data_IF_010257053243
#
_entry.id   IF_010257053243
#
_cell.length_a   1.000
_cell.length_b   1.000
_cell.length_c   1.000
_cell.angle_alpha   90.00
_cell.angle_beta   90.00
_cell.angle_gamma   90.00
#
_symmetry.space_group_name_H-M   'P 1'
#
loop_
_entity.id
_entity.type
_entity.pdbx_description
1 polymer ?
#
# COMPACT_ATOMS: atom_id res chain seq x y z
N UNK A 1 6.56 -32.12 35.25
CA UNK A 1 6.10 -30.10 35.47
C UNK A 1 6.51 -29.74 33.66
N UNK A 2 7.36 -30.11 33.22
CA UNK A 2 7.95 -29.22 31.72
C UNK A 2 7.42 -29.48 30.60
N UNK A 3 6.77 -30.86 30.64
CA UNK A 3 6.00 -31.06 28.84
C UNK A 3 4.49 -30.54 29.05
N UNK A 4 3.93 -30.47 30.21
CA UNK A 4 2.30 -29.39 30.06
C UNK A 4 2.53 -28.09 29.91
N UNK A 5 3.87 -27.24 30.30
CA UNK A 5 4.38 -25.87 29.66
C UNK A 5 4.49 -25.51 28.17
N UNK A 6 4.65 -26.86 27.40
CA UNK A 6 4.81 -26.69 25.85
C UNK A 6 3.02 -26.84 24.70
N UNK A 7 2.44 -26.87 25.68
CA UNK A 7 0.97 -27.04 25.03
C UNK A 7 0.38 -25.85 25.19
N UNK A 8 0.45 -24.81 24.20
CA UNK A 8 -0.62 -23.77 24.02
C UNK A 8 -1.84 -23.66 24.53
N UNK A 9 -1.99 -22.74 25.48
CA UNK A 9 -2.68 -22.74 26.10
C UNK A 9 -4.68 -21.57 25.23
N UNK A 10 -5.83 -22.46 25.06
CA UNK A 10 -6.53 -21.71 24.88
C UNK A 10 -7.33 -20.33 25.89
N UNK A 11 -7.20 -19.41 25.35
CA UNK A 11 -7.64 -18.30 25.99
C UNK A 11 -9.01 -17.97 25.53
N UNK A 12 -9.80 -17.39 26.00
CA UNK A 12 -11.32 -16.39 25.40
C UNK A 12 -11.29 -15.11 26.17
N UNK A 13 -11.64 -14.48 25.36
CA UNK A 13 -11.64 -12.56 25.42
C UNK A 13 -13.01 -12.62 25.92
N UNK A 14 -13.22 -10.98 26.38
CA UNK A 14 -14.56 -11.02 26.75
C UNK A 14 -15.82 -10.83 25.76
N UNK A 15 -15.01 -10.58 24.22
CA UNK A 15 -16.17 -11.02 22.72
C UNK A 15 -16.31 -12.26 22.31
N UNK A 16 -15.91 -13.33 23.29
CA UNK A 16 -16.22 -14.78 22.80
C UNK A 16 -14.72 -15.31 21.51
N UNK A 17 -14.08 -14.15 21.79
CA UNK A 17 -12.51 -14.64 20.48
C UNK A 17 -11.68 -15.46 21.26
N UNK A 18 -11.46 -16.49 20.47
CA UNK A 18 -10.16 -17.52 21.18
C UNK A 18 -8.97 -16.95 20.39
N UNK A 19 -7.94 -17.31 21.11
CA UNK A 19 -6.69 -16.99 21.58
C UNK A 19 -5.68 -18.40 21.78
N UNK A 20 -5.07 -18.68 21.18
CA UNK A 20 -3.90 -19.98 21.81
C UNK A 20 -2.89 -18.90 21.63
N UNK A 21 -2.20 -19.43 23.32
CA UNK A 21 -1.08 -18.53 23.61
C UNK A 21 -0.42 -19.46 23.68
N UNK A 22 0.80 -19.47 23.00
CA UNK A 22 1.85 -20.69 22.77
C UNK A 22 3.46 -19.58 23.24
N UNK A 23 4.39 -19.91 23.79
CA UNK A 23 5.29 -19.31 24.10
C UNK A 23 6.65 -20.47 23.97
N UNK A 24 6.66 -20.92 22.39
CA UNK A 24 8.09 -21.75 22.42
C UNK A 24 9.02 -20.43 21.46
N UNK A 25 10.27 -21.15 21.84
CA UNK A 25 11.32 -20.10 21.51
C UNK A 25 11.11 -19.73 19.74
N UNK A 26 10.67 -20.95 18.87
CA UNK A 26 10.08 -20.03 17.69
C UNK A 26 9.44 -19.59 17.40
N UNK A 27 8.13 -19.26 17.74
CA UNK A 27 7.10 -18.24 18.02
C UNK A 27 8.14 -16.81 18.31
N UNK A 28 8.95 -16.93 19.45
CA UNK A 28 9.20 -15.92 19.98
C UNK A 28 10.62 -14.91 19.11
N UNK A 29 10.86 -15.98 18.26
CA UNK A 29 12.27 -15.48 17.46
C UNK A 29 11.33 -15.11 15.95
N UNK A 30 9.84 -15.92 15.52
CA UNK A 30 9.43 -15.69 14.48
C UNK A 30 8.73 -14.51 14.29
N UNK A 31 8.16 -13.83 15.79
CA UNK A 31 7.71 -12.72 16.00
C UNK A 31 8.85 -11.02 16.17
N UNK A 32 9.75 -11.68 16.52
CA UNK A 32 10.91 -10.99 16.31
C UNK A 32 11.59 -10.42 15.14
N UNK A 33 11.63 -11.72 13.96
CA UNK A 33 12.39 -11.85 12.87
C UNK A 33 11.08 -11.10 12.10
N UNK A 34 10.03 -11.02 11.81
CA UNK A 34 8.94 -11.27 11.28
C UNK A 34 8.87 -9.85 9.98
N UNK A 35 9.19 -8.61 10.82
CA UNK A 35 9.11 -7.73 9.97
C UNK A 35 10.72 -7.65 9.46
N UNK A 36 12.22 -7.60 10.23
CA UNK A 36 12.75 -7.38 9.47
C UNK A 36 13.15 -8.61 7.82
N UNK A 37 11.99 -9.86 8.25
CA UNK A 37 12.39 -10.31 7.26
C UNK A 37 11.82 -10.23 5.79
N UNK A 38 10.42 -9.14 6.45
CA UNK A 38 9.31 -8.70 5.18
C UNK A 38 9.77 -7.52 4.72
N UNK A 39 10.97 -6.96 5.43
CA UNK A 39 11.21 -5.49 4.70
C UNK A 39 12.31 -5.15 3.53
N UNK A 40 13.25 -6.43 3.75
CA UNK A 40 14.17 -6.43 2.15
C UNK A 40 12.64 -6.31 0.87
N UNK A 41 12.57 -7.84 1.18
CA UNK A 41 11.59 -8.12 0.03
C UNK A 41 10.25 -6.83 -0.08
N UNK A 42 9.87 -6.18 0.74
CA UNK A 42 9.00 -5.18 -0.03
C UNK A 42 9.80 -4.27 -0.27
N UNK A 43 10.97 -3.69 0.11
CA UNK A 43 11.57 -3.09 -0.81
C UNK A 43 12.16 -2.97 -1.93
N UNK A 44 12.52 -4.12 -2.24
CA UNK A 44 12.44 -4.68 -3.43
C UNK A 44 11.85 -4.33 -4.79
N UNK A 45 10.63 -5.31 -3.84
CA UNK A 45 9.44 -5.11 -5.34
C UNK A 45 9.02 -3.87 -5.37
N UNK A 46 8.92 -2.71 -4.43
CA UNK A 46 8.43 -1.42 -4.74
C UNK A 46 9.31 -0.79 -5.89
N UNK A 47 10.33 -1.07 -5.97
CA UNK A 47 11.17 -0.77 -7.26
C UNK A 47 10.02 -0.67 -8.51
N UNK A 48 9.25 -1.90 -8.64
CA UNK A 48 8.69 -2.37 -10.15
C UNK A 48 7.76 -0.79 -10.26
N UNK A 49 7.20 -0.38 -8.71
CA UNK A 49 6.19 0.58 -9.50
C UNK A 49 6.69 2.02 -9.28
N UNK A 50 7.96 1.84 -8.53
CA UNK A 50 7.64 3.52 -7.83
C UNK A 50 9.46 3.80 -9.06
N UNK A 51 9.81 2.82 -9.50
CA UNK A 51 10.86 3.20 -10.37
C UNK A 51 11.03 3.12 -11.61
N UNK A 52 9.47 2.74 -11.92
CA UNK A 52 9.13 2.71 -13.24
C UNK A 52 9.10 3.90 -13.97
N UNK A 53 8.28 5.21 -13.01
CA UNK A 53 8.17 6.24 -13.62
C UNK A 53 9.32 7.15 -14.22
N UNK A 54 10.94 6.94 -13.08
CA UNK A 54 11.77 7.39 -13.22
C UNK A 54 12.69 6.66 -14.40
N UNK A 55 12.34 5.65 -15.11
CA UNK A 55 12.79 4.82 -15.98
C UNK A 55 11.98 5.05 -18.02
N UNK A 56 10.77 5.50 -17.34
CA UNK A 56 10.02 5.83 -18.48
C UNK A 56 10.85 6.60 -19.49
N UNK A 57 11.54 8.23 -19.77
CA UNK A 57 12.13 8.54 -20.22
C UNK A 57 12.94 7.85 -21.42
N UNK A 58 14.08 6.98 -20.48
CA UNK A 58 14.95 5.68 -20.94
C UNK A 58 14.24 4.84 -21.69
N UNK A 59 12.71 4.61 -21.27
CA UNK A 59 12.52 3.39 -22.11
C UNK A 59 11.53 4.18 -23.68
N UNK A 60 10.83 5.04 -23.21
CA UNK A 60 10.45 5.96 -23.99
C UNK A 60 11.06 5.97 -26.01
N UNK A 61 12.57 6.24 -25.44
CA UNK A 61 13.81 6.35 -26.31
C UNK A 61 14.51 5.57 -26.60
N UNK A 62 14.44 4.85 -25.75
CA UNK A 62 15.09 3.63 -26.24
C UNK A 62 13.97 2.57 -27.50
N UNK A 63 13.11 2.30 -27.10
CA UNK A 63 12.00 1.97 -27.65
C UNK A 63 11.05 2.63 -28.54
N UNK A 64 11.17 3.95 -28.64
CA UNK A 64 10.49 4.20 -29.75
C UNK A 64 8.39 4.34 -29.05
N UNK A 65 8.35 4.14 -27.95
CA UNK A 65 7.00 4.21 -27.27
C UNK A 65 6.74 5.59 -27.18
N UNK A 66 5.09 5.35 -27.10
CA UNK A 66 4.41 6.91 -27.12
C UNK A 66 4.33 6.91 -25.10
N UNK A 67 3.81 8.18 -24.73
CA UNK A 67 3.71 8.19 -23.36
C UNK A 67 2.30 7.39 -23.04
N UNK A 68 1.83 7.20 -23.49
CA UNK A 68 0.35 6.24 -23.87
C UNK A 68 0.89 4.79 -23.49
N UNK A 69 1.03 4.42 -24.78
CA UNK A 69 1.92 3.27 -24.70
C UNK A 69 2.37 2.68 -23.55
N UNK A 70 3.71 3.81 -23.33
CA UNK A 70 4.32 3.24 -21.89
C UNK A 70 3.49 3.44 -20.62
N UNK A 71 2.80 3.93 -20.06
CA UNK A 71 2.03 4.34 -19.56
C UNK A 71 0.68 3.41 -19.30
N UNK A 72 0.57 2.48 -20.52
CA UNK A 72 -0.70 1.47 -20.37
C UNK A 72 -0.03 -0.04 -19.40
N UNK A 73 1.58 0.24 -20.16
CA UNK A 73 2.36 -1.29 -19.18
C UNK A 73 2.04 -1.12 -17.56
N UNK A 74 2.26 0.40 -16.98
CA UNK A 74 2.57 0.37 -15.49
C UNK A 74 1.00 0.20 -15.07
N UNK A 75 -0.17 1.03 -15.65
CA UNK A 75 -1.91 0.48 -15.78
C UNK A 75 -1.64 -0.78 -15.82
N UNK A 76 -1.44 -1.82 -16.60
CA UNK A 76 -1.69 -3.14 -16.48
C UNK A 76 -1.01 -4.02 -15.35
N UNK A 77 0.32 -3.24 -15.35
CA UNK A 77 0.85 -4.06 -13.73
C UNK A 77 0.46 -3.35 -12.70
N UNK A 78 -0.03 -2.77 -12.37
CA UNK A 78 -1.06 -1.97 -11.06
C UNK A 78 -2.32 -3.11 -11.17
N UNK A 79 -2.75 -3.27 -12.59
CA UNK A 79 -4.24 -4.11 -12.40
C UNK A 79 -3.77 -5.72 -12.04
N UNK A 80 -2.79 -6.24 -12.03
CA UNK A 80 -1.99 -7.33 -11.85
C UNK A 80 -1.50 -7.30 -10.57
N UNK A 81 -1.53 -6.41 -10.49
CA UNK A 81 -0.15 -6.42 -8.76
C UNK A 81 -1.54 -6.38 -7.77
N UNK A 82 -2.66 -5.45 -7.93
CA UNK A 82 -3.73 -5.08 -7.00
C UNK A 82 -5.03 -6.49 -6.90
N UNK A 83 -4.46 -7.31 -8.10
CA UNK A 83 -6.00 -7.68 -8.61
C UNK A 83 -5.51 -9.50 -7.97
N UNK A 84 -4.47 -9.55 -7.59
CA UNK A 84 -3.82 -10.87 -6.76
C UNK A 84 -3.82 -10.73 -5.32
N UNK A 85 -4.12 -9.83 -5.19
CA UNK A 85 -4.17 -9.72 -3.09
C UNK A 85 -5.48 -10.71 -2.86
N UNK A 86 -6.25 -10.53 -3.46
CA UNK A 86 -7.94 -10.99 -2.44
C UNK A 86 -7.20 -12.44 -2.73
N UNK A 87 -7.17 -13.01 -3.92
CA UNK A 87 -6.97 -14.34 -4.75
C UNK A 87 -5.86 -15.24 -3.48
N UNK A 88 -4.50 -14.37 -3.43
CA UNK A 88 -3.44 -14.64 -2.33
C UNK A 88 -4.35 -14.97 -0.57
N UNK A 89 -4.56 -14.13 -0.21
CA UNK A 89 -4.86 -14.29 0.95
C UNK A 89 -6.30 -15.01 1.05
N UNK A 90 -7.40 -15.56 0.24
CA UNK A 90 -8.19 -16.35 0.17
C UNK A 90 -7.17 -17.83 -0.28
N UNK A 91 -6.18 -18.27 -0.69
CA UNK A 91 -5.93 -19.43 -0.81
C UNK A 91 -5.23 -19.78 0.14
N UNK A 92 -3.78 -18.71 0.61
CA UNK A 92 -3.25 -19.44 2.07
C UNK A 92 -3.63 -19.57 2.72
N UNK A 93 -4.90 -19.34 3.04
CA UNK A 93 -6.55 -18.86 4.24
C UNK A 93 -6.68 -20.76 4.18
N UNK A 94 -7.11 -20.77 2.98
CA UNK A 94 -8.15 -22.05 2.49
C UNK A 94 -7.05 -23.31 2.05
N UNK A 95 -5.91 -23.34 1.57
CA UNK A 95 -5.33 -24.23 0.94
C UNK A 95 -3.84 -24.48 1.56
N UNK A 96 -3.67 -24.23 2.74
CA UNK A 96 -2.35 -23.89 3.49
C UNK A 96 -0.93 -24.07 2.48
N UNK A 97 -1.09 -22.83 1.34
CA UNK A 97 0.47 -23.07 1.13
C UNK A 97 1.09 -22.17 1.90
N UNK A 98 2.60 -22.72 2.09
CA UNK A 98 3.55 -22.16 3.23
C UNK A 98 3.37 -20.58 2.22
N UNK A 99 3.95 -19.53 3.14
CA UNK A 99 4.16 -18.34 3.04
C UNK A 99 5.50 -18.48 1.69
N UNK A 100 6.70 -19.27 2.16
CA UNK A 100 8.03 -19.23 1.59
C UNK A 100 7.71 -19.85 -0.27
N UNK A 101 6.66 -20.55 -0.50
CA UNK A 101 6.57 -20.79 -1.27
C UNK A 101 5.94 -19.68 -2.41
N UNK A 102 5.00 -18.57 -1.57
CA UNK A 102 4.19 -18.02 -2.28
C UNK A 102 5.53 -16.64 -2.57
N UNK A 103 6.64 -16.49 -1.80
CA UNK A 103 7.71 -15.70 -2.09
C UNK A 103 8.26 -15.89 -3.01
N UNK A 104 9.01 -17.43 -3.11
CA UNK A 104 9.68 -17.64 -3.89
C UNK A 104 9.07 -17.68 -5.58
N UNK A 105 7.94 -18.27 -5.85
CA UNK A 105 6.77 -17.99 -6.91
C UNK A 105 6.81 -16.21 -7.21
N UNK A 106 7.07 -15.45 -6.57
CA UNK A 106 6.96 -13.70 -6.61
C UNK A 106 7.86 -13.57 -6.71
N UNK A 107 9.15 -13.79 -6.32
CA UNK A 107 10.61 -13.52 -6.75
C UNK A 107 11.26 -14.04 -8.43
N UNK A 108 10.42 -14.97 -8.85
CA UNK A 108 10.84 -15.15 -9.88
C UNK A 108 10.26 -14.51 -10.95
N UNK A 109 8.63 -14.42 -10.59
CA UNK A 109 7.98 -14.07 -11.55
C UNK A 109 8.16 -12.28 -11.42
N UNK A 110 8.60 -11.72 -11.04
CA UNK A 110 9.38 -10.20 -10.44
C UNK A 110 10.04 -9.86 -11.50
N UNK A 111 11.07 -10.87 -11.08
CA UNK A 111 12.75 -10.77 -11.96
C UNK A 111 12.75 -11.44 -13.51
N UNK A 112 11.49 -12.12 -14.11
CA UNK A 112 10.94 -12.50 -15.33
C UNK A 112 10.45 -11.25 -15.35
N UNK A 113 9.47 -10.25 -15.30
CA UNK A 113 9.19 -8.87 -15.40
C UNK A 113 10.17 -8.05 -15.92
N UNK A 114 11.19 -8.03 -14.79
CA UNK A 114 12.42 -6.52 -15.36
C UNK A 114 12.59 -7.28 -16.43
N UNK A 115 13.81 -8.74 -16.59
CA UNK A 115 14.50 -9.17 -17.91
C UNK A 115 13.58 -8.98 -19.07
N UNK A 116 12.16 -8.60 -18.91
CA UNK A 116 11.21 -9.11 -19.95
C UNK A 116 10.99 -7.82 -20.25
N UNK A 117 11.18 -6.58 -19.56
CA UNK A 117 10.80 -5.53 -19.70
C UNK A 117 12.39 -4.94 -20.45
N UNK A 118 13.42 -5.67 -20.29
CA UNK A 118 14.75 -5.28 -20.87
C UNK A 118 15.39 -6.01 -22.37
N UNK A 119 14.53 -6.96 -22.50
CA UNK A 119 14.76 -7.85 -23.87
C UNK A 119 13.25 -8.40 -24.63
N UNK A 120 12.29 -7.74 -23.90
CA UNK A 120 10.94 -8.98 -24.30
C UNK A 120 10.70 -8.22 -25.94
N UNK A 121 10.03 -8.68 -26.66
CA UNK A 121 9.94 -8.32 -27.73
C UNK A 121 8.74 -7.21 -28.00
N UNK A 122 9.67 -6.09 -27.66
CA UNK A 122 8.08 -4.42 -27.89
C UNK A 122 8.05 -4.71 -26.78
N UNK A 123 6.45 -3.68 -26.80
CA UNK A 123 5.20 -3.73 -26.12
C UNK A 123 4.84 -4.78 -25.42
N UNK A 124 4.25 -6.18 -26.55
CA UNK A 124 3.55 -7.33 -25.52
C UNK A 124 4.93 -7.68 -24.95
N UNK A 125 5.81 -7.89 -24.91
CA UNK A 125 7.01 -8.27 -24.02
C UNK A 125 6.99 -7.47 -22.75
N UNK A 126 6.86 -6.40 -22.95
CA UNK A 126 6.40 -5.42 -21.48
C UNK A 126 5.16 -5.80 -21.17
N UNK A 127 3.79 -6.03 -21.51
CA UNK A 127 2.52 -6.37 -21.69
C UNK A 127 2.57 -7.46 -20.48
N UNK A 128 2.91 -8.63 -21.30
CA UNK A 128 2.83 -9.82 -21.10
C UNK A 128 3.80 -10.08 -19.58
N UNK A 129 5.25 -9.78 -19.54
CA UNK A 129 6.08 -10.26 -19.18
C UNK A 129 6.44 -9.19 -17.50
N UNK A 130 6.53 -7.74 -17.81
CA UNK A 130 6.28 -6.34 -16.64
C UNK A 130 5.13 -6.34 -16.01
N UNK A 131 4.45 -6.03 -16.82
CA UNK A 131 2.76 -6.07 -16.29
C UNK A 131 2.12 -7.13 -15.35
N UNK A 132 2.45 -8.13 -16.42
CA UNK A 132 1.00 -9.62 -15.94
C UNK A 132 2.17 -10.54 -15.28
N UNK A 133 3.17 -10.81 -15.24
CA UNK A 133 4.30 -11.79 -14.52
C UNK A 133 4.26 -10.90 -13.42
N UNK A 134 5.54 -9.50 -13.45
CA UNK A 134 5.74 -9.00 -12.74
C UNK A 134 4.96 -8.01 -11.54
N UNK A 135 3.68 -7.57 -12.10
CA UNK A 135 2.73 -7.53 -11.39
C UNK A 135 2.64 -8.50 -10.35
N UNK A 136 1.69 -9.31 -10.70
CA UNK A 136 1.26 -10.84 -10.16
C UNK A 136 2.56 -11.17 -8.98
N UNK A 137 3.85 -11.16 -9.71
CA UNK A 137 4.57 -11.48 -8.55
C UNK A 137 5.38 -10.28 -7.27
N UNK A 138 5.01 -9.14 -8.14
CA UNK A 138 4.75 -8.02 -6.95
C UNK A 138 4.04 -8.02 -5.53
N UNK A 139 2.55 -8.42 -6.55
CA UNK A 139 1.48 -8.46 -5.46
C UNK A 139 1.40 -9.91 -4.54
N UNK A 140 1.99 -10.96 -5.03
CA UNK A 140 2.56 -12.13 -4.43
C UNK A 140 3.19 -11.77 -3.21
N UNK A 141 4.19 -11.31 -3.32
CA UNK A 141 5.10 -10.33 -2.26
C UNK A 141 4.53 -9.76 -1.06
N UNK A 142 3.77 -8.68 -1.70
CA UNK A 142 3.35 -7.35 -0.84
C UNK A 142 2.18 -8.08 0.28
N UNK A 143 1.57 -8.82 -0.84
CA UNK A 143 0.46 -9.55 0.29
C UNK A 143 1.02 -10.32 1.32
N UNK A 144 1.72 -11.49 0.84
CA UNK A 144 2.25 -12.09 2.08
C UNK A 144 3.29 -11.39 3.07
N UNK A 145 3.89 -10.59 2.99
CA UNK A 145 5.01 -9.63 3.75
C UNK A 145 3.96 -9.04 4.53
N UNK A 146 3.10 -8.63 3.73
CA UNK A 146 1.72 -7.79 4.98
C UNK A 146 1.05 -8.60 5.77
N UNK A 147 0.41 -9.63 5.37
CA UNK A 147 -0.18 -10.70 6.72
C UNK A 147 0.43 -11.25 7.04
N UNK A 148 1.64 -12.01 6.58
CA UNK A 148 2.60 -12.43 7.65
C UNK A 148 3.15 -11.91 9.04
N UNK A 149 3.66 -10.28 8.50
CA UNK A 149 3.63 -9.11 9.63
C UNK A 149 2.33 -8.94 10.83
N UNK A 150 1.26 -9.16 10.29
CA UNK A 150 -0.21 -8.93 10.58
C UNK A 150 -0.57 -9.91 11.53
N UNK A 151 -0.09 -11.21 11.02
CA UNK A 151 -0.44 -12.88 11.63
C UNK A 151 0.71 -12.79 13.62
N UNK A 152 1.68 -12.57 13.04
CA UNK A 152 3.14 -12.40 14.21
C UNK A 152 2.44 -11.34 15.03
N UNK A 153 1.98 -9.86 14.47
CA UNK A 153 1.77 -8.99 15.38
C UNK A 153 0.29 -8.62 15.87
N UNK A 154 -0.78 -9.28 15.96
CA UNK A 154 -1.93 -8.97 16.23
C UNK A 154 -2.41 -8.13 16.96
N UNK A 155 -1.40 -8.08 18.25
CA UNK A 155 -1.67 -7.00 19.22
C UNK A 155 -1.48 -5.36 18.55
N UNK A 156 -0.48 -5.01 17.48
CA UNK A 156 0.12 -4.38 16.99
C UNK A 156 0.55 -4.50 15.16
N UNK A 157 -0.89 -4.72 14.71
CA UNK A 157 -1.13 -5.08 13.31
C UNK A 157 -0.93 -3.33 12.53
N UNK A 158 -1.21 -2.58 12.93
CA UNK A 158 -1.75 -1.60 12.35
C UNK A 158 0.04 -0.87 12.37
N UNK A 159 0.61 -0.56 13.11
CA UNK A 159 2.04 -0.09 13.33
C UNK A 159 2.87 -1.08 12.80
N UNK A 160 2.94 -2.40 12.86
CA UNK A 160 3.96 -2.86 12.19
C UNK A 160 3.68 -3.29 10.41
N UNK A 161 2.39 -3.57 10.48
CA UNK A 161 2.68 -3.61 8.81
C UNK A 161 2.36 -2.14 8.16
N UNK A 162 2.70 -1.41 8.69
CA UNK A 162 2.44 0.08 8.15
C UNK A 162 4.33 0.31 7.75
N UNK A 163 4.67 -0.22 8.79
CA UNK A 163 6.22 0.04 8.98
C UNK A 163 6.91 -0.63 7.36
N UNK A 164 6.28 -1.84 7.77
CA UNK A 164 6.69 -2.84 6.67
C UNK A 164 6.36 -2.46 4.57
N UNK A 165 4.80 -2.06 4.52
CA UNK A 165 4.32 -1.62 3.91
C UNK A 165 5.15 0.09 3.20
N UNK A 166 5.64 0.70 3.96
CA UNK A 166 6.38 1.66 4.00
C UNK A 166 7.45 1.38 3.01
N UNK A 167 8.39 0.16 3.35
CA UNK A 167 9.47 0.07 2.53
C UNK A 167 9.12 0.17 0.98
N UNK A 168 8.07 -0.70 0.90
CA UNK A 168 7.60 -0.49 -0.78
C UNK A 168 7.41 0.37 -1.49
N UNK A 169 7.82 1.68 -0.80
CA UNK A 169 7.91 2.64 -1.57
C UNK A 169 9.61 3.74 -1.08
N UNK A 170 9.94 3.54 0.24
CA UNK A 170 11.00 3.88 0.57
C UNK A 170 12.23 3.42 -0.34
N UNK A 171 11.97 2.10 0.10
CA UNK A 171 12.73 1.09 -0.82
C UNK A 171 13.58 1.43 -2.53
N UNK A 172 12.61 2.02 -3.03
CA UNK A 172 12.64 2.49 -4.50
C UNK A 172 13.48 3.46 -4.76
N UNK A 173 13.87 4.37 -3.31
CA UNK A 173 14.63 5.83 -3.76
C UNK A 173 15.87 5.87 -4.12
N UNK A 174 16.57 5.36 -3.25
CA UNK A 174 18.32 4.38 -4.24
C UNK A 174 18.11 4.45 -6.04
N UNK A 175 17.03 3.11 -6.41
CA UNK A 175 17.08 3.31 -7.90
C UNK A 175 16.45 4.29 -8.00
N UNK A 176 15.50 4.66 -7.86
CA UNK A 176 14.32 6.33 -8.78
C UNK A 176 15.92 7.30 -8.94
N UNK A 177 16.09 7.83 -7.97
CA UNK A 177 17.51 8.30 -7.93
C UNK A 177 18.26 8.16 -8.78
N UNK A 178 19.14 6.90 -8.88
CA UNK A 178 20.18 5.99 -10.00
C UNK A 178 19.39 6.41 -11.38
N UNK A 179 18.44 6.20 -11.42
CA UNK A 179 17.56 6.02 -12.90
C UNK A 179 17.67 7.26 -13.17
N UNK A 180 17.08 8.66 -12.86
CA UNK A 180 17.34 10.42 -12.87
C UNK A 180 18.86 10.55 -13.02
N UNK A 181 19.58 10.05 -12.64
CA UNK A 181 20.61 10.01 -12.75
C UNK A 181 21.68 9.62 -13.91
N UNK A 182 21.91 8.43 -14.01
CA UNK A 182 22.39 7.96 -14.67
C UNK A 182 21.82 6.70 -15.72
N UNK A 183 20.49 6.59 -16.06
CA UNK A 183 19.61 5.84 -16.95
C UNK A 183 19.99 6.56 -18.37
N UNK A 184 20.31 5.82 -19.09
CA UNK A 184 20.34 5.91 -20.57
C UNK A 184 19.62 4.71 -21.29
N UNK A 185 19.60 4.93 -22.47
CA UNK A 185 18.89 4.15 -23.69
C UNK A 185 19.98 3.36 -24.10
N UNK A 186 21.02 3.07 -23.64
CA UNK A 186 22.47 2.37 -24.10
C UNK A 186 22.12 1.78 -22.59
N UNK A 187 22.24 1.90 -21.59
CA UNK A 187 22.17 1.11 -20.42
C UNK A 187 21.12 0.98 -19.84
N UNK A 188 19.89 0.85 -20.67
CA UNK A 188 18.69 0.21 -19.82
C UNK A 188 18.50 -0.80 -19.25
N UNK A 189 19.09 -1.83 -20.34
CA UNK A 189 18.86 -3.35 -20.47
C UNK A 189 19.82 -3.94 -19.10
N UNK A 190 21.19 -3.11 -19.05
CA UNK A 190 22.20 -3.85 -17.74
C UNK A 190 21.43 -3.56 -16.94
N UNK A 191 20.85 -1.98 -16.81
CA UNK A 191 20.72 -1.92 -14.96
C UNK A 191 19.51 -2.51 -14.78
N UNK A 192 18.46 -2.49 -15.97
CA UNK A 192 17.02 -3.66 -15.33
C UNK A 192 17.80 -5.47 -15.21
N UNK A 193 18.29 -5.33 -15.70
CA UNK A 193 18.96 -7.29 -15.68
C UNK A 193 20.02 -6.95 -13.98
N UNK A 194 20.60 -6.37 -13.97
CA UNK A 194 21.22 -6.11 -12.22
C UNK A 194 20.13 -5.83 -11.31
N UNK A 195 18.86 -4.98 -11.62
CA UNK A 195 17.82 -5.26 -10.90
C UNK A 195 16.87 -6.14 -10.68
N UNK A 196 16.87 -7.27 -11.37
CA UNK A 196 15.95 -7.92 -11.57
C UNK A 196 16.70 -9.78 -10.64
N UNK A 197 17.92 -9.41 -10.98
CA UNK A 197 18.78 -10.29 -9.92
C UNK A 197 19.05 -9.88 -8.53
N UNK A 198 19.44 -8.84 -8.04
CA UNK A 198 19.18 -8.05 -6.82
C UNK A 198 17.85 -8.19 -6.06
N UNK A 199 16.77 -7.76 -6.83
CA UNK A 199 15.36 -7.84 -6.49
C UNK A 199 15.07 -10.22 -6.42
N UNK A 200 15.72 -10.55 -6.90
CA UNK A 200 15.51 -11.96 -7.33
C UNK A 200 16.24 -12.72 -5.59
N UNK A 201 17.52 -12.29 -5.94
CA UNK A 201 18.50 -12.56 -4.40
C UNK A 201 17.72 -11.91 -3.46
N UNK A 202 17.06 -10.90 -3.46
CA UNK A 202 16.31 -10.69 -2.17
C UNK A 202 15.36 -11.07 -1.50
N UNK A 203 14.46 -11.07 -2.43
CA UNK A 203 12.93 -11.81 -2.34
C UNK A 203 13.07 -13.59 -1.71
N UNK A 204 13.89 -13.80 -2.46
CA UNK A 204 14.02 -15.37 -2.67
C UNK A 204 14.91 -15.73 -1.09
N UNK A 205 16.12 -14.95 -1.10
CA UNK A 205 17.11 -15.37 -0.13
C UNK A 205 16.17 -15.08 1.27
N UNK A 206 15.25 -14.11 1.17
CA UNK A 206 14.46 -13.69 2.41
C UNK A 206 13.18 -14.60 2.75
N UNK A 207 12.53 -14.95 1.66
CA UNK A 207 11.66 -15.47 1.54
C UNK A 207 11.41 -16.90 1.88
N UNK A 208 12.58 -17.38 1.94
CA UNK A 208 12.62 -19.35 2.29
C UNK A 208 12.66 -18.92 3.89
N UNK A 209 13.03 -17.98 4.57
CA UNK A 209 13.04 -17.71 5.97
C UNK A 209 11.14 -17.56 6.42
N UNK A 210 10.69 -17.10 5.25
CA UNK A 210 9.01 -16.99 5.54
C UNK A 210 8.00 -17.86 6.10
N UNK A 211 7.22 -18.01 7.43
CA UNK A 211 6.60 -18.59 8.05
C UNK A 211 5.25 -17.94 8.84
N UNK A 212 4.04 -18.48 9.31
CA UNK A 212 3.25 -17.64 9.57
C UNK A 212 2.71 -18.45 11.00
N UNK A 213 2.80 -17.91 11.71
CA UNK A 213 2.33 -18.49 13.32
C UNK A 213 1.19 -19.62 12.81
N UNK A 214 1.13 -20.34 14.16
CA UNK A 214 -0.08 -20.97 14.59
C UNK A 214 -1.41 -20.25 14.21
N UNK A 215 -2.43 -20.83 14.04
CA UNK A 215 -3.93 -20.72 13.79
C UNK A 215 -4.34 -20.09 15.06
N UNK A 216 -4.85 -18.88 15.17
CA UNK A 216 -5.47 -18.35 16.21
C UNK A 216 -4.25 -17.70 17.23
N UNK A 217 -2.91 -17.85 16.96
CA UNK A 217 -2.09 -17.38 17.81
C UNK A 217 -2.01 -16.01 18.22
N UNK A 218 -1.40 -15.89 19.79
CA UNK A 218 -1.43 -14.92 20.22
C UNK A 218 -0.16 -15.14 21.30
N UNK A 219 0.69 -13.89 21.35
CA UNK A 219 2.10 -13.38 21.90
C UNK A 219 1.84 -13.85 23.71
N UNK A 220 1.72 -14.81 23.93
CA UNK A 220 1.59 -15.18 26.04
C UNK A 220 1.86 -14.34 27.03
N UNK A 221 2.68 -13.03 26.96
CA UNK A 221 3.13 -11.88 27.34
C UNK A 221 2.34 -10.94 27.67
N UNK A 222 0.89 -11.15 26.57
CA UNK A 222 0.20 -10.11 26.14
C UNK A 222 -0.95 -10.59 26.67
N UNK A 223 -1.68 -10.90 28.10
CA UNK A 223 -3.40 -11.11 28.50
C UNK A 223 -4.06 -9.95 27.26
N UNK A 224 -4.94 -11.74 26.45
CA UNK A 224 -6.02 -11.38 25.36
C UNK A 224 -7.35 -10.69 26.11
N UNK A 225 -7.56 -10.76 27.30
CA UNK A 225 -8.69 -10.29 28.01
C UNK A 225 -8.55 -8.36 28.25
N UNK A 226 -7.56 -8.31 28.70
CA UNK A 226 -6.50 -7.21 29.34
C UNK A 226 -6.74 -6.20 27.64
N UNK A 227 -5.37 -6.97 26.95
CA UNK A 227 -5.95 -5.93 25.45
C UNK A 227 -7.05 -5.69 25.61
N UNK A 228 -8.38 -6.67 25.15
CA UNK A 228 -9.41 -6.47 24.77
C UNK A 228 -9.84 -5.15 25.12
N UNK A 229 -10.18 -5.08 26.69
CA UNK A 229 -10.73 -4.31 27.25
C UNK A 229 -10.02 -2.79 27.68
N UNK A 230 -8.40 -2.96 27.22
CA UNK A 230 -8.12 -1.39 27.11
C UNK A 230 -8.32 -0.80 25.71
N UNK A 231 -8.67 -1.85 24.93
CA UNK A 231 -9.13 -1.54 23.27
C UNK A 231 -10.87 -1.50 23.61
N UNK A 232 -11.45 -1.67 24.40
CA UNK A 232 -13.01 -1.37 24.66
C UNK A 232 -13.59 -0.17 24.08
N UNK A 233 -14.80 -0.11 23.77
CA UNK A 233 -15.62 1.17 23.29
C UNK A 233 -15.57 2.57 24.40
N UNK A 234 -15.58 3.55 24.05
CA UNK A 234 -15.49 4.43 25.29
C UNK A 234 -14.06 5.00 25.39
N UNK A 235 -12.69 4.22 25.54
CA UNK A 235 -11.52 4.45 25.68
C UNK A 235 -10.68 4.97 24.66
N UNK A 236 -11.93 4.29 23.43
CA UNK A 236 -10.92 4.81 22.25
C UNK A 236 -11.66 5.48 21.30
N UNK A 237 -10.85 6.39 20.74
CA UNK A 237 -10.92 7.23 19.61
C UNK A 237 -11.47 6.65 18.26
N UNK A 238 -10.73 5.10 18.31
CA UNK A 238 -11.28 4.22 17.03
C UNK A 238 -12.06 3.13 17.45
N UNK A 239 -13.27 2.94 17.71
CA UNK A 239 -13.75 2.11 18.19
C UNK A 239 -13.64 0.62 17.20
N UNK A 240 -14.36 -0.76 17.79
CA UNK A 240 -13.77 -1.42 17.06
C UNK A 240 -15.33 -1.71 16.74
N UNK A 241 -15.46 -2.77 15.57
CA UNK A 241 -16.35 -3.41 14.78
C UNK A 241 -17.79 -3.50 15.80
N UNK A 242 -18.52 -3.36 15.41
CA UNK A 242 -19.74 -3.67 16.16
C UNK A 242 -20.20 -4.72 15.99
N UNK A 243 -20.20 -6.04 14.37
CA UNK A 243 -20.08 -7.19 14.51
C UNK A 243 -19.10 -7.84 13.90
N UNK A 244 -19.42 -9.21 13.03
CA UNK A 244 -17.95 -9.56 12.20
C UNK A 244 -19.19 -9.65 11.29
N UNK A 245 -18.33 -9.48 9.75
CA UNK A 245 -18.99 -9.58 8.91
C UNK A 245 -17.86 -10.49 8.25
N UNK A 246 -18.87 -11.21 7.34
CA UNK A 246 -18.30 -12.13 5.91
C UNK A 246 -18.01 -10.93 5.06
N UNK A 247 -17.35 -11.35 4.31
CA UNK A 247 -17.42 -10.52 2.50
C UNK A 247 -18.23 -10.27 2.21
N UNK A 248 -19.33 -11.17 1.86
CA UNK A 248 -20.31 -10.77 1.41
C UNK A 248 -20.96 -10.46 2.17
N UNK A 249 -21.59 -10.27 3.39
CA UNK A 249 -22.27 -9.47 4.95
C UNK A 249 -21.49 -8.15 4.45
N UNK A 250 -20.34 -8.00 4.35
CA UNK A 250 -19.78 -6.38 3.76
C UNK A 250 -20.26 -5.87 2.39
N UNK A 251 -20.02 -6.30 1.52
CA UNK A 251 -21.08 -6.10 0.13
C UNK A 251 -22.32 -5.31 0.38
N UNK A 252 -23.17 -5.99 0.84
CA UNK A 252 -24.49 -5.57 1.19
C UNK A 252 -24.20 -4.29 2.75
N UNK A 253 -23.35 -3.28 3.15
CA UNK A 253 -23.46 -2.40 3.62
C UNK A 253 -22.44 -1.03 2.69
N UNK A 254 -23.56 0.16 3.35
CA UNK A 254 -23.16 1.35 2.19
C UNK A 254 -21.43 1.64 2.55
N UNK A 255 -20.77 1.31 3.65
CA UNK A 255 -19.17 1.34 4.48
C UNK A 255 -18.47 1.03 2.70
N UNK A 256 -18.63 -0.29 2.41
CA UNK A 256 -17.75 -1.03 1.66
C UNK A 256 -17.63 -0.26 0.62
N UNK A 257 -18.83 -0.05 -0.65
CA UNK A 257 -18.36 1.00 -1.52
C UNK A 257 -17.76 2.85 -1.22
N UNK A 258 -18.37 2.58 -0.23
CA UNK A 258 -17.82 4.09 -0.04
C UNK A 258 -16.08 4.13 0.29
N UNK A 259 -15.68 3.00 0.81
CA UNK A 259 -14.08 3.04 1.40
C UNK A 259 -13.56 2.78 -0.13
N UNK A 260 -14.41 1.29 -1.12
CA UNK A 260 -13.80 1.28 -2.50
C UNK A 260 -13.39 2.77 -3.27
N UNK A 261 -14.47 3.35 -3.52
CA UNK A 261 -14.29 4.44 -4.39
C UNK A 261 -13.10 5.90 -3.73
N UNK A 262 -13.22 5.65 -2.47
CA UNK A 262 -11.98 7.00 -2.01
C UNK A 262 -10.60 5.90 -2.04
N UNK A 263 -10.67 4.80 -2.24
CA UNK A 263 -9.18 4.06 -2.47
C UNK A 263 -9.12 4.24 -3.62
N UNK A 264 -10.11 4.04 -4.41
CA UNK A 264 -9.92 4.33 -6.26
C UNK A 264 -9.76 5.45 -6.83
N UNK A 265 -10.26 6.37 -6.09
CA UNK A 265 -9.79 8.15 -6.19
C UNK A 265 -8.31 8.56 -5.79
N UNK A 266 -8.55 8.30 -4.39
CA UNK A 266 -6.89 8.42 -3.63
C UNK A 266 -5.78 7.57 -4.42
N UNK A 267 -6.13 6.63 -4.70
CA UNK A 267 -5.09 5.64 -5.29
C UNK A 267 -4.39 5.88 -6.66
N UNK A 268 -5.82 6.56 -7.19
CA UNK A 268 -5.69 7.20 -8.77
C UNK A 268 -4.31 8.04 -8.49
N UNK A 269 -4.77 9.67 -8.17
CA UNK A 269 -4.01 10.29 -7.37
C UNK A 269 -2.93 9.77 -6.97
N UNK A 270 -2.24 9.08 -5.93
CA UNK A 270 -0.62 8.73 -5.74
C UNK A 270 -0.41 7.79 -6.86
N UNK A 271 -0.89 7.00 -7.72
CA UNK A 271 -0.27 6.82 -8.87
C UNK A 271 -0.01 7.05 -10.10
N UNK A 272 -0.80 8.75 -10.05
CA UNK A 272 -0.58 9.59 -11.07
C UNK A 272 1.06 10.09 -10.64
N UNK A 273 1.31 10.42 -9.50
CA UNK A 273 2.74 11.36 -9.21
C UNK A 273 3.42 10.45 -9.31
N UNK A 274 2.96 9.06 -8.86
CA UNK A 274 4.25 7.79 -8.84
C UNK A 274 4.47 7.46 -10.37
N UNK A 275 3.94 7.81 -11.24
CA UNK A 275 4.49 7.49 -12.88
C UNK A 275 4.50 8.97 -13.86
N UNK A 276 3.55 10.05 -12.81
CA UNK A 276 4.07 10.96 -14.21
C UNK A 276 5.31 12.25 -13.16
N UNK A 277 5.32 12.68 -11.96
CA UNK A 277 6.16 13.70 -11.45
C UNK A 277 7.47 13.59 -12.26
N UNK A 278 8.38 12.43 -12.62
CA UNK A 278 9.84 12.28 -13.08
C UNK A 278 9.22 12.83 -14.53
N UNK A 279 8.34 12.49 -15.31
CA UNK A 279 8.65 12.72 -16.45
C UNK A 279 8.27 14.26 -16.81
N UNK A 280 7.34 14.97 -16.05
CA UNK A 280 6.82 16.14 -15.71
C UNK A 280 7.68 16.73 -15.95
N UNK A 281 8.94 16.53 -14.98
CA UNK A 281 9.85 17.38 -14.33
C UNK A 281 10.91 17.81 -15.77
N UNK A 282 11.01 16.70 -16.30
CA UNK A 282 11.99 15.69 -17.28
C UNK A 282 11.70 16.95 -18.29
N UNK A 283 10.32 17.14 -18.97
CA UNK A 283 9.74 17.12 -20.20
C UNK A 283 9.87 19.36 -20.08
N UNK A 284 9.50 19.92 -19.07
CA UNK A 284 9.85 20.76 -18.41
C UNK A 284 10.88 21.38 -18.30
N UNK A 285 12.48 20.69 -18.74
CA UNK A 285 13.46 21.19 -18.82
C UNK A 285 14.11 21.08 -17.63
N UNK A 286 13.39 20.71 -16.24
CA UNK A 286 14.25 21.04 -15.04
C UNK A 286 15.60 20.55 -14.88
N UNK A 287 16.55 20.81 -13.94
CA UNK A 287 17.49 20.10 -13.83
C UNK A 287 17.53 18.99 -13.02
N UNK A 288 18.56 18.01 -13.56
CA UNK A 288 18.60 16.52 -13.23
C UNK A 288 18.58 16.56 -11.55
N UNK A 289 19.44 17.30 -11.09
CA UNK A 289 19.53 17.10 -9.43
C UNK A 289 18.13 17.35 -8.97
N UNK A 290 17.18 18.42 -9.37
CA UNK A 290 15.99 19.03 -8.93
C UNK A 290 14.91 17.48 -9.31
N UNK A 291 14.93 17.04 -10.07
CA UNK A 291 14.38 16.32 -10.49
C UNK A 291 14.35 14.77 -9.84
N UNK A 292 15.89 14.47 -9.27
CA UNK A 292 16.57 13.39 -8.53
C UNK A 292 15.84 13.82 -7.33
N UNK A 293 16.10 15.48 -6.43
CA UNK A 293 15.58 15.50 -5.75
C UNK A 293 14.05 14.88 -5.61
N UNK A 294 13.59 15.70 -5.85
CA UNK A 294 11.47 15.53 -6.47
C UNK A 294 11.20 14.26 -6.03
N UNK A 295 11.79 13.40 -7.02
CA UNK A 295 11.43 12.05 -7.14
C UNK A 295 12.13 11.26 -5.44
N UNK A 296 12.89 11.62 -5.27
CA UNK A 296 13.60 10.92 -3.85
C UNK A 296 12.56 11.43 -2.50
N UNK A 297 12.39 13.08 -2.67
CA UNK A 297 11.02 13.31 -1.76
C UNK A 297 10.06 12.76 -1.88
N UNK A 298 8.67 12.70 -3.10
CA UNK A 298 7.99 12.15 -3.36
C UNK A 298 7.95 11.01 -2.87
N UNK A 299 8.80 9.50 -2.50
CA UNK A 299 8.59 8.43 -2.67
C UNK A 299 9.42 8.15 -1.52
N UNK A 300 10.07 8.83 -0.85
CA UNK A 300 10.42 8.65 0.74
C UNK A 300 9.41 9.41 1.93
N UNK A 301 8.68 10.32 1.38
CA UNK A 301 7.79 10.58 2.33
C UNK A 301 6.49 10.13 1.96
N UNK A 302 6.34 9.35 1.26
CA UNK A 302 5.01 7.85 0.92
C UNK A 302 5.12 7.18 1.93
N UNK A 303 6.55 6.67 1.26
CA UNK A 303 6.63 5.36 2.87
C UNK A 303 6.57 5.71 3.72
N UNK A 304 7.65 6.61 4.46
CA UNK A 304 7.69 7.34 5.65
C UNK A 304 6.64 7.78 6.29
N UNK A 305 5.55 8.16 5.29
CA UNK A 305 4.38 8.81 5.57
C UNK A 305 3.19 7.68 6.45
N UNK A 306 3.51 6.40 5.84
CA UNK A 306 2.28 5.74 6.10
C UNK A 306 2.90 5.03 7.57
N UNK A 307 3.85 5.00 8.42
CA UNK A 307 3.83 5.04 9.97
C UNK A 307 3.46 6.10 11.07
N UNK A 308 3.80 7.36 10.32
CA UNK A 308 3.02 8.30 10.84
C UNK A 308 1.86 8.52 10.23
N UNK A 309 1.19 8.70 9.74
CA UNK A 309 -0.12 8.59 10.02
C UNK A 309 -0.93 8.10 10.36
N UNK A 310 -0.44 6.41 10.62
CA UNK A 310 -1.00 5.36 11.70
C UNK A 310 -0.76 5.82 12.75
N UNK A 311 0.66 6.57 13.46
CA UNK A 311 0.39 7.03 14.85
C UNK A 311 -0.63 8.23 15.12
N UNK A 312 -0.62 8.74 14.15
CA UNK A 312 -1.62 10.11 14.29
C UNK A 312 -3.28 9.96 14.78
N UNK A 313 -3.77 8.71 13.55
CA UNK A 313 -4.94 8.15 13.28
C UNK A 313 -5.15 7.43 14.91
N UNK A 314 -4.28 6.96 15.71
CA UNK A 314 -4.70 6.41 16.85
C UNK A 314 -4.99 7.57 18.06
N UNK A 315 -4.62 8.55 17.77
CA UNK A 315 -4.74 9.76 18.39
C UNK A 315 -5.93 10.51 18.06
N UNK A 316 -6.04 11.19 16.68
CA UNK A 316 -6.83 11.80 16.17
C UNK A 316 -8.58 11.13 15.63
N UNK A 317 -8.12 9.63 15.39
CA UNK A 317 -9.47 8.74 14.67
C UNK A 317 -9.04 8.65 13.22
N UNK A 318 -9.52 6.99 12.77
CA UNK A 318 -9.26 6.84 11.70
C UNK A 318 -9.80 7.83 10.34
N UNK A 319 -11.08 8.30 10.59
CA UNK A 319 -11.67 9.18 9.70
C UNK A 319 -11.15 10.52 9.50
N UNK A 320 -11.24 11.39 10.78
CA UNK A 320 -10.29 12.53 10.67
C UNK A 320 -8.92 12.75 10.25
N UNK A 321 -8.08 11.41 10.71
CA UNK A 321 -6.47 11.56 9.84
C UNK A 321 -6.88 11.02 8.46
N UNK A 322 -7.48 10.36 7.81
CA UNK A 322 -8.40 10.16 6.54
C UNK A 322 -8.30 11.48 5.62
N UNK A 323 -8.87 11.99 6.38
CA UNK A 323 -9.45 13.53 5.86
C UNK A 323 -8.44 14.53 5.62
N UNK A 324 -7.68 14.32 6.77
CA UNK A 324 -6.35 15.47 6.64
C UNK A 324 -5.35 14.46 5.24
N UNK A 325 -5.41 13.90 5.47
CA UNK A 325 -4.16 13.03 4.39
C UNK A 325 -4.74 13.35 2.74
N UNK A 326 -6.16 13.43 2.69
CA UNK A 326 -6.36 13.57 1.45
C UNK A 326 -6.57 14.73 1.14
N UNK A 327 -6.60 15.56 2.68
CA UNK A 327 -6.59 17.12 1.91
C UNK A 327 -4.90 17.64 1.13
N UNK A 328 -4.05 16.83 2.43
CA UNK A 328 -2.86 17.00 2.09
C UNK A 328 -2.13 16.90 0.57
N UNK A 329 -2.92 15.75 0.03
CA UNK A 329 -2.70 14.90 -0.95
C UNK A 329 -3.31 15.93 -1.84
N UNK A 330 -4.37 16.90 -1.86
CA UNK A 330 -4.84 17.91 -2.53
C UNK A 330 -3.89 18.53 -2.64
N UNK A 331 -3.54 19.38 -1.65
CA UNK A 331 -2.57 20.56 -1.56
C UNK A 331 -1.43 20.32 -2.84
N UNK A 332 -0.64 18.99 -2.33
CA UNK A 332 0.40 18.61 -3.15
C UNK A 332 0.37 18.41 -4.62
N UNK A 333 -0.59 18.61 -5.07
CA UNK A 333 -1.80 18.35 -6.54
C UNK A 333 -1.61 19.83 -6.84
N UNK A 334 -2.37 20.74 -6.22
CA UNK A 334 -1.72 22.10 -5.87
C UNK A 334 -0.99 22.94 -6.44
N UNK A 335 -0.07 22.59 -5.44
CA UNK A 335 1.73 23.06 -6.07
C UNK A 335 2.13 22.48 -7.16
N UNK A 336 1.97 21.05 -7.72
CA UNK A 336 2.53 20.28 -8.61
C UNK A 336 1.91 21.43 -9.67
N UNK A 337 0.82 21.80 -10.13
CA UNK A 337 -0.12 22.40 -10.72
C UNK A 337 0.68 23.94 -10.91
N UNK A 338 0.97 25.00 -9.82
CA UNK A 338 1.45 26.09 -10.12
C UNK A 338 3.41 25.75 -10.31
N UNK A 339 3.65 24.45 -10.47
CA UNK A 339 5.05 24.14 -10.53
C UNK A 339 5.02 23.75 -12.22
N UNK A 340 3.32 23.38 -12.74
CA UNK A 340 3.62 23.18 -14.18
C UNK A 340 3.06 24.24 -14.73
N UNK A 341 2.96 25.54 -14.04
CA UNK A 341 1.97 27.20 -14.94
C UNK A 341 3.78 27.66 -14.76
N UNK A 342 3.92 27.48 -13.71
CA UNK A 342 5.44 28.55 -13.45
C UNK A 342 7.08 28.23 -13.99
N UNK A 343 7.15 26.97 -13.98
CA UNK A 343 8.43 26.49 -14.76
C UNK A 343 8.52 26.07 -12.79
N UNK A 344 8.86 26.54 -11.99
CA UNK A 344 9.14 26.90 -10.63
C UNK A 344 9.54 25.54 -9.84
N UNK A 345 10.94 24.94 -9.61
CA UNK A 345 11.56 24.20 -9.38
C UNK A 345 11.29 23.70 -8.16
N UNK A 346 11.43 24.85 -7.44
CA UNK A 346 10.71 24.96 -5.32
C UNK A 346 9.55 24.38 -5.06
N UNK A 347 8.62 24.61 -6.41
CA UNK A 347 7.34 24.30 -6.02
C UNK A 347 7.38 23.13 -6.63
N UNK A 348 8.04 22.31 -7.46
CA UNK A 348 7.97 21.32 -7.93
C UNK A 348 8.24 20.54 -6.51
N UNK A 349 9.47 20.75 -6.10
CA UNK A 349 10.03 20.19 -4.78
C UNK A 349 9.49 19.98 -3.53
N UNK A 350 8.43 20.64 -3.09
CA UNK A 350 7.37 21.04 -2.09
C UNK A 350 6.29 20.47 -2.28
N UNK A 351 6.19 20.10 -3.78
CA UNK A 351 4.50 19.49 -4.37
C UNK A 351 4.70 17.82 -4.35
N UNK A 352 6.09 18.09 -4.72
CA UNK A 352 6.55 16.24 -4.63
C UNK A 352 6.35 15.42 -3.18
N UNK A 353 7.06 16.46 -2.22
CA UNK A 353 7.30 16.02 -0.67
C UNK A 353 5.67 16.02 -0.40
N UNK A 354 5.07 17.09 -0.49
CA UNK A 354 3.15 17.38 0.08
C UNK A 354 2.75 16.00 -0.47
N UNK A 355 2.75 15.97 -1.76
CA UNK A 355 2.00 14.96 -2.61
C UNK A 355 2.07 13.24 -2.48
N UNK A 356 3.71 12.92 -2.02
CA UNK A 356 4.27 11.81 -1.01
C UNK A 356 3.70 11.84 0.27
N UNK A 357 3.77 12.65 1.19
CA UNK A 357 2.69 12.48 2.49
C UNK A 357 1.11 12.34 2.26
N UNK A 358 0.80 13.18 1.53
CA UNK A 358 -0.64 12.27 1.42
C UNK A 358 -0.64 11.20 0.98
N UNK A 359 0.09 10.89 -0.08
CA UNK A 359 -0.06 9.76 -1.51
C UNK A 359 -0.08 8.33 -0.35
N UNK A 360 0.77 7.81 0.78
CA UNK A 360 0.96 6.90 0.80
C UNK A 360 0.26 6.85 2.42
N UNK A 361 -0.19 7.25 3.02
CA UNK A 361 -0.60 7.09 4.14
C UNK A 361 -2.24 6.95 3.95
N UNK A 362 -3.33 6.45 3.11
CA UNK A 362 -4.76 6.38 3.08
C UNK A 362 -4.34 4.93 3.37
N UNK A 363 -3.14 3.75 2.59
CA UNK A 363 -3.54 2.24 2.34
C UNK A 363 -3.32 1.58 3.84
N UNK A 364 -2.16 2.34 4.70
CA UNK A 364 -2.89 1.24 5.86
C UNK A 364 -3.50 1.78 6.73
N UNK A 365 -4.55 3.06 6.71
CA UNK A 365 -5.01 3.50 7.48
C UNK A 365 -7.09 2.91 6.77
N UNK A 366 -6.83 2.55 5.53
CA UNK A 366 -7.97 1.37 5.41
C UNK A 366 -7.81 0.16 5.74
N UNK A 367 -6.55 -0.18 5.68
CA UNK A 367 -6.99 -1.96 6.62
C UNK A 367 -7.11 -2.23 7.95
N UNK A 368 -7.03 -0.64 8.64
CA UNK A 368 -7.50 -0.71 9.76
C UNK A 368 -9.11 -0.43 9.58
N UNK A 369 -9.47 0.51 8.77
CA UNK A 369 -10.70 0.97 8.63
C UNK A 369 -11.30 -0.55 8.05
N UNK A 370 -11.02 -1.34 7.57
CA UNK A 370 -11.75 -2.63 7.02
C UNK A 370 -11.98 -3.54 8.65
N UNK A 371 -10.91 -3.61 9.42
CA UNK A 371 -11.19 -3.77 10.93
C UNK A 371 -12.21 -3.19 11.72
N UNK A 372 -11.99 -2.04 11.77
CA UNK A 372 -12.84 -1.46 12.83
C UNK A 372 -14.81 -1.67 12.00
N UNK A 373 -14.73 -1.71 11.44
CA UNK A 373 -16.01 -1.74 10.41
C UNK A 373 -16.56 -2.71 10.28
N UNK A 374 -15.88 -4.16 10.05
CA UNK A 374 -16.14 -5.17 9.37
C UNK A 374 -15.79 -6.23 10.72
N UNK A 375 -15.18 -5.78 11.46
CA UNK A 375 -14.71 -7.04 12.46
C UNK A 375 -13.40 -7.35 12.15
N UNK A 376 -12.48 -8.54 12.90
CA UNK A 376 -10.97 -8.79 12.94
C UNK A 376 -11.17 -10.14 12.36
N UNK A 377 -12.30 -11.25 12.29
CA UNK A 377 -12.27 -12.37 12.27
C UNK A 377 -12.13 -12.66 10.45
N UNK A 378 -12.41 -11.94 9.73
CA UNK A 378 -11.98 -11.99 7.97
C UNK A 378 -11.18 -10.67 7.27
N UNK A 379 -10.82 -9.86 8.19
CA UNK A 379 -10.27 -8.64 8.02
C UNK A 379 -9.47 -8.51 6.89
N UNK A 380 -8.66 -9.53 6.78
CA UNK A 380 -8.03 -9.75 5.53
C UNK A 380 -8.51 -9.87 4.56
N UNK A 381 -9.61 -10.70 4.23
CA UNK A 381 -10.91 -10.82 3.18
C UNK A 381 -11.18 -9.54 2.54
N UNK A 382 -11.63 -9.08 3.57
CA UNK A 382 -12.53 -7.50 3.37
C UNK A 382 -11.54 -6.48 2.86
N UNK A 383 -10.32 -6.38 3.72
CA UNK A 383 -9.08 -5.32 3.07
C UNK A 383 -9.00 -5.51 1.72
N UNK A 384 -8.66 -7.19 1.54
CA UNK A 384 -8.37 -7.69 -0.13
C UNK A 384 -9.39 -6.80 -0.88
N UNK A 385 -10.41 -6.91 -0.84
CA UNK A 385 -11.94 -6.19 -1.76
C UNK A 385 -11.71 -4.80 -1.87
N UNK A 386 -11.30 -4.36 -0.27
CA UNK A 386 -11.37 -2.86 -0.58
C UNK A 386 -9.81 -2.32 -1.40
N UNK A 387 -8.89 -3.18 -1.25
CA UNK A 387 -7.50 -2.61 -2.08
C UNK A 387 -7.85 -3.16 -3.66
N UNK A 388 -8.31 -4.40 -3.93
CA UNK A 388 -8.28 -4.43 -5.47
C UNK A 388 -9.24 -3.17 -5.79
N UNK A 389 -9.72 -1.98 -5.46
CA UNK A 389 -9.89 -0.71 -5.82
C UNK A 389 -8.61 -0.06 -6.56
N UNK A 390 -7.23 -0.32 -6.16
CA UNK A 390 -6.18 0.16 -6.90
C UNK A 390 -5.92 -0.89 -7.90
N UNK A 391 -6.76 -1.46 -8.63
CA UNK A 391 -6.84 -1.99 -9.91
C UNK A 391 -7.37 -0.87 -11.07
N UNK A 392 -8.75 -0.23 -10.51
CA UNK A 392 -9.09 0.71 -11.11
C UNK A 392 -8.21 1.96 -11.32
N UNK A 393 -7.77 1.88 -9.63
CA UNK A 393 -6.83 3.10 -9.59
C UNK A 393 -5.63 3.21 -10.68
N UNK A 394 -5.32 2.19 -11.09
CA UNK A 394 -3.66 2.20 -12.38
C UNK A 394 -4.52 2.64 -14.01
N UNK A 395 -6.05 2.19 -13.73
CA UNK A 395 -5.97 2.11 -14.96
C UNK A 395 -6.82 3.66 -15.17
N UNK A 396 -7.48 4.25 -14.08
CA UNK A 396 -7.62 5.81 -13.75
C UNK A 396 -6.17 6.87 -14.12
N UNK A 397 -5.51 6.01 -12.95
CA UNK A 397 -4.14 7.31 -12.57
C UNK A 397 -3.30 6.96 -13.16
N UNK A 398 -2.63 6.36 -14.22
CA UNK A 398 -1.70 5.71 -15.07
C UNK A 398 -2.06 5.87 -16.60
N UNK A 399 -2.91 5.13 -16.65
CA UNK A 399 -3.58 4.89 -18.01
C UNK A 399 -4.31 6.08 -18.94
N UNK A 400 -5.62 6.16 -18.09
CA UNK A 400 -6.06 7.57 -18.53
C UNK A 400 -6.16 9.11 -18.13
N UNK A 401 -4.74 8.81 -17.35
CA UNK A 401 -4.09 9.68 -16.75
C UNK A 401 -3.12 10.33 -18.29
N UNK A 402 -2.68 9.47 -18.36
CA UNK A 402 -1.88 9.83 -19.69
C UNK A 402 -2.61 10.10 -20.92
N UNK A 403 -3.44 9.86 -21.25
CA UNK A 403 -4.30 10.43 -22.41
C UNK A 403 -4.55 12.08 -21.95
N UNK A 404 -5.12 12.19 -20.24
CA UNK A 404 -4.87 13.61 -20.07
C UNK A 404 -4.07 14.50 -19.79
N UNK A 405 -3.19 13.61 -19.93
CA UNK A 405 -1.61 14.48 -19.29
C UNK A 405 -1.65 15.32 -21.40
N UNK A 406 -2.00 14.52 -22.05
CA UNK A 406 -1.56 14.51 -23.67
C UNK A 406 -2.25 15.61 -24.38
N UNK A 407 -4.01 15.57 -23.89
CA UNK A 407 -4.97 16.33 -24.24
C UNK A 407 -5.03 17.73 -23.65
N UNK A 408 -4.83 17.78 -22.34
CA UNK A 408 -4.92 18.80 -21.01
C UNK A 408 -3.82 19.81 -20.74
N UNK A 409 -2.67 18.24 -21.20
CA UNK A 409 -1.29 19.10 -20.16
C UNK A 409 -1.34 18.73 -18.68
N UNK A 410 -0.07 18.80 -18.14
CA UNK A 410 0.31 18.81 -16.94
C UNK A 410 -0.50 19.80 -15.99
N UNK A 411 -0.88 21.02 -16.40
CA UNK A 411 -1.38 21.94 -14.85
C UNK A 411 -2.99 21.61 -14.74
N UNK A 412 -3.59 21.32 -15.89
CA UNK A 412 -4.83 21.38 -15.80
C UNK A 412 -5.28 20.07 -15.24
N UNK A 413 -4.32 18.74 -15.50
CA UNK A 413 -4.18 17.45 -15.22
C UNK A 413 -4.14 17.46 -13.39
N UNK A 414 -3.44 18.02 -12.80
CA UNK A 414 -2.85 18.07 -11.57
C UNK A 414 -4.02 18.97 -10.71
N UNK A 415 -4.69 19.79 -11.35
CA UNK A 415 -6.01 20.62 -10.69
C UNK A 415 -6.79 19.15 -10.51
N UNK A 416 -7.22 18.64 -11.83
CA UNK A 416 -8.46 17.62 -11.53
C UNK A 416 -8.18 17.18 -10.42
N UNK A 417 -6.79 16.05 -10.55
CA UNK A 417 -6.63 15.46 -9.34
C UNK A 417 -6.51 15.85 -8.20
N UNK A 418 -6.41 16.84 -8.00
CA UNK A 418 -6.79 17.77 -6.41
C UNK A 418 -7.96 18.17 -6.40
N UNK A 419 -8.73 18.24 -7.10
CA UNK A 419 -10.27 18.22 -7.33
C UNK A 419 -10.64 16.34 -6.85
N UNK A 420 -10.63 15.89 -7.57
CA UNK A 420 -10.70 14.37 -7.12
C UNK A 420 -10.36 14.02 -5.88
N UNK A 421 -9.14 14.89 -5.27
CA UNK A 421 -8.83 14.02 -3.36
C UNK A 421 -9.45 14.95 -2.48
N UNK A 422 -10.02 16.09 -3.12
CA UNK A 422 -10.70 17.03 -2.23
C UNK A 422 -12.17 16.44 -2.20
N UNK A 423 -12.93 16.06 -3.61
CA UNK A 423 -14.03 15.11 -3.30
C UNK A 423 -14.01 13.83 -2.14
N UNK A 424 -12.90 13.13 -2.64
CA UNK A 424 -12.26 11.72 -1.76
C UNK A 424 -12.24 12.46 0.38
N UNK A 425 -12.26 13.52 0.19
CA UNK A 425 -12.37 14.33 1.56
C UNK A 425 -13.57 14.20 2.01
N UNK A 426 -14.08 14.86 1.16
CA UNK A 426 -15.65 15.49 1.61
C UNK A 426 -16.29 13.28 1.69
N UNK A 427 -16.46 12.70 0.77
CA UNK A 427 -17.05 11.63 0.79
C UNK A 427 -16.64 10.99 1.60
N UNK A 428 -15.54 11.17 2.87
CA UNK A 428 -15.37 10.66 4.03
C UNK A 428 -16.98 11.03 5.07
N UNK A 429 -17.37 12.10 5.08
CA UNK A 429 -18.65 11.87 5.46
C UNK A 429 -19.81 11.31 5.71
N UNK A 430 -19.51 10.42 4.77
CA UNK A 430 -20.73 9.06 4.39
C UNK A 430 -20.52 7.71 4.63
N UNK A 431 -19.05 8.19 5.28
CA UNK A 431 -18.35 6.56 5.91
C UNK A 431 -19.32 6.03 7.29
N UNK A 432 -20.15 5.54 7.22
CA UNK A 432 -21.15 5.92 8.59
C UNK A 432 -20.65 4.08 8.45
N UNK A 433 -20.17 3.52 10.24
CA UNK A 433 -20.29 2.04 10.75
C UNK A 433 -21.28 1.05 10.62
N UNK A 434 -21.22 0.08 9.93
CA UNK A 434 -22.21 -0.82 9.92
C UNK A 434 -22.58 -1.60 10.86
N UNK A 435 -23.87 -1.79 10.98
CA UNK A 435 -24.49 -1.96 12.41
C UNK A 435 -24.96 -1.22 13.67
N UNK A 436 -25.08 0.12 13.42
CA UNK A 436 -25.61 1.12 14.37
C UNK A 436 -26.09 1.63 13.90
N UNK A 437 -27.50 1.59 14.48
CA UNK A 437 -28.66 1.93 14.43
C UNK A 437 -28.39 3.47 13.98
N UNK A 438 -28.97 3.99 12.45
CA UNK A 438 -29.27 5.64 11.95
C UNK A 438 -30.26 6.41 12.56
N UNK A 439 -30.62 6.25 13.51
CA UNK A 439 -31.78 6.90 14.39
C UNK A 439 -31.21 6.95 15.56
N UNK A 440 -30.15 6.75 16.56
CA UNK A 440 -29.76 6.99 17.47
C UNK A 440 -29.44 8.61 17.75
N UNK A 441 -29.45 9.28 18.76
CA UNK A 441 -29.21 10.71 18.66
C UNK A 441 -27.86 10.69 19.19
N UNK A 442 -26.90 11.54 18.01
CA UNK A 442 -25.37 11.74 18.41
C UNK A 442 -25.39 12.12 20.23
N UNK A 443 -25.35 11.63 21.03
CA UNK A 443 -24.72 11.98 22.49
C UNK A 443 -24.03 13.12 22.36
N UNK A 444 -24.24 14.20 22.57
CA UNK A 444 -23.19 15.52 22.54
C UNK A 444 -22.34 14.84 23.66
N UNK A 445 -20.92 15.28 24.08
CA UNK A 445 -20.30 14.91 24.74
C UNK A 445 -20.36 15.85 26.04
N UNK A 446 -21.35 16.44 26.29
CA UNK A 446 -21.63 17.34 27.34
C UNK A 446 -22.15 17.46 28.82
N UNK A 447 -22.83 15.43 28.43
CA UNK A 447 -23.56 15.56 29.49
C UNK A 447 -22.80 15.33 30.88
N UNK A 448 -22.69 15.70 31.47
CA UNK A 448 -22.40 15.48 32.74
C UNK A 448 -23.55 14.58 33.61
N UNK A 449 -22.99 13.63 33.59
CA UNK A 449 -24.03 12.31 34.70
C UNK A 449 -23.67 13.32 35.87
N UNK A 450 -24.83 14.07 36.30
CA UNK A 450 -24.96 14.34 37.52
C UNK A 450 -26.00 13.18 38.15
N UNK A 451 -25.29 12.20 39.39
CA UNK A 451 -25.65 11.62 40.24
C UNK A 451 -24.61 10.85 40.92
#
# INVERSE_FOLDING_TARGET
>A
MAESESAGREVRDYYGRRYYLRDKPEDRAGRESAVWLAWPPMAAVGVLQYGFGAAVPALMDRNGWTLIGTFSVLAAWAVCQAGVAFPTAWLRERSRIAPRTVMLVGAVLCAIGLVSLAHGPGMLGALLGYAVLGGAGAGLVYSTCSTSVAKWHPDRVGGKVSLVTGAFAYGAVPFAVAAVVRLTPANLSGALDVTALLLFLVVAGFGVFFRDPPADWWPSRIDPREWALSHAPGRRVNAPAVAQYSPQGALHTSALPVMYLIVLAAGAVSLFNAAFVVVFAVKAGMAVGVVAVAAALFIAVNGAGRSAVMRLSDRLGRARTLKLVLLVQAGGQLLLALSASSGSSVLLVLGAAVAGAGGGGFYPLFASLARDYFGDRRALEVHGMVYSAKAFAGILGVGLAALAVTDWGYPVTFVVAGGVSIASAVAIARLQRPGLPSTLPRVHSGARLIG
#
